data_IF_948032097776
#
_entry.id   IF_948032097776
#
_cell.length_a   1.000
_cell.length_b   1.000
_cell.length_c   1.000
_cell.angle_alpha   90.00
_cell.angle_beta   90.00
_cell.angle_gamma   90.00
#
_symmetry.space_group_name_H-M   'P 1'
#
loop_
_entity.id
_entity.type
_entity.pdbx_description
1 polymer ?
#
# COMPACT_ATOMS: atom_id res chain seq x y z
N UNK A 1 8.83 10.64 21.21
CA UNK A 1 8.62 9.00 20.13
C UNK A 1 7.51 8.97 19.29
N UNK A 2 6.64 8.62 19.86
CA UNK A 2 5.58 8.58 18.65
C UNK A 2 4.62 9.60 18.46
N UNK A 3 4.63 10.65 19.32
CA UNK A 3 4.25 12.17 18.92
C UNK A 3 5.21 12.80 17.71
N UNK A 4 6.33 12.70 17.61
CA UNK A 4 7.08 13.29 16.60
C UNK A 4 6.93 12.51 15.10
N UNK A 5 6.80 11.24 15.27
CA UNK A 5 6.17 10.43 13.94
C UNK A 5 4.72 10.96 13.24
N UNK A 6 4.22 10.71 14.79
CA UNK A 6 2.87 11.19 14.20
C UNK A 6 2.72 12.57 13.25
N UNK A 7 3.18 13.71 14.19
CA UNK A 7 3.08 15.09 14.10
C UNK A 7 3.98 15.54 12.35
N UNK A 8 4.79 14.40 11.99
CA UNK A 8 5.70 14.69 10.51
C UNK A 8 4.43 13.53 9.59
N UNK A 9 3.97 12.78 10.50
CA UNK A 9 3.43 12.22 9.42
C UNK A 9 1.56 13.18 8.78
N UNK A 10 1.05 13.51 9.93
CA UNK A 10 -0.06 14.20 9.96
C UNK A 10 0.63 16.01 9.26
N UNK A 11 1.88 16.56 9.19
CA UNK A 11 2.11 17.23 8.50
C UNK A 11 2.39 16.87 6.66
N UNK A 12 2.79 15.61 6.49
CA UNK A 12 2.81 15.46 4.96
C UNK A 12 1.44 14.58 4.39
N UNK A 13 0.56 14.01 5.32
CA UNK A 13 -1.01 13.92 4.73
C UNK A 13 -1.68 15.72 4.55
N UNK A 14 -1.49 16.05 5.37
CA UNK A 14 -2.27 17.03 5.46
C UNK A 14 -1.41 18.17 3.91
N UNK A 15 0.10 18.06 3.36
CA UNK A 15 0.23 18.04 2.23
C UNK A 15 -0.26 17.42 0.68
N UNK A 16 -0.46 16.30 1.23
CA UNK A 16 -1.18 15.35 0.57
C UNK A 16 -3.03 15.58 -0.04
N UNK A 17 -3.45 15.54 1.33
CA UNK A 17 -4.94 15.86 1.08
C UNK A 17 -5.26 17.62 0.08
N UNK A 18 -4.43 18.35 0.45
CA UNK A 18 -4.40 19.64 -0.02
C UNK A 18 -3.68 19.50 -1.87
N UNK A 19 -3.57 18.85 -2.18
CA UNK A 19 -3.20 17.99 -3.49
C UNK A 19 -1.78 18.28 -3.82
N UNK A 20 -0.68 18.34 -2.82
CA UNK A 20 0.69 18.66 -3.13
C UNK A 20 1.55 17.23 -2.85
N UNK A 21 2.86 17.55 -3.42
CA UNK A 21 3.65 16.24 -3.56
C UNK A 21 3.87 16.39 -1.78
N UNK A 22 3.73 14.87 -1.29
CA UNK A 22 4.55 14.55 -0.15
C UNK A 22 5.20 13.81 0.02
N UNK A 23 6.18 13.09 -1.51
CA UNK A 23 7.08 12.36 -1.61
C UNK A 23 8.74 12.58 -0.57
N UNK A 24 8.98 13.91 -0.29
CA UNK A 24 9.98 14.12 0.20
C UNK A 24 9.94 13.73 1.67
N UNK A 25 8.25 14.55 2.17
CA UNK A 25 7.97 14.13 3.79
C UNK A 25 7.72 12.53 4.11
N UNK A 26 7.05 11.78 3.17
CA UNK A 26 7.04 10.23 3.87
C UNK A 26 8.31 9.21 3.25
N UNK A 27 9.00 10.21 2.65
CA UNK A 27 10.47 9.48 3.00
C UNK A 27 10.97 9.75 4.17
N UNK A 28 11.06 10.63 4.29
CA UNK A 28 11.65 11.54 5.83
C UNK A 28 10.83 11.05 6.90
N UNK A 29 9.40 10.82 6.91
CA UNK A 29 8.81 10.14 7.86
C UNK A 29 9.12 8.37 8.22
N UNK A 30 9.88 8.02 7.06
CA UNK A 30 10.04 6.70 7.18
C UNK A 30 11.81 6.71 7.44
N UNK A 31 12.70 7.53 7.38
CA UNK A 31 13.95 7.81 7.89
C UNK A 31 13.86 8.00 9.38
N UNK A 32 12.58 8.89 10.27
CA UNK A 32 12.66 9.40 11.57
C UNK A 32 12.24 8.14 12.31
N UNK A 33 11.46 7.02 11.37
CA UNK A 33 10.87 5.85 12.17
C UNK A 33 12.05 4.97 11.93
N UNK A 34 12.74 4.79 10.83
CA UNK A 34 14.03 4.04 11.21
C UNK A 34 14.89 4.54 12.38
N UNK A 35 15.25 5.91 12.30
CA UNK A 35 16.00 5.81 13.54
C UNK A 35 15.30 6.18 14.75
N UNK A 36 14.23 5.84 14.77
CA UNK A 36 13.95 6.05 16.26
C UNK A 36 13.45 4.13 16.66
N UNK A 37 13.33 3.43 15.65
CA UNK A 37 13.44 2.15 15.66
C UNK A 37 14.68 1.39 15.82
N UNK A 38 16.03 1.87 15.51
CA UNK A 38 17.56 1.99 16.25
C UNK A 38 17.89 2.71 17.69
N UNK A 39 17.19 3.63 17.64
CA UNK A 39 17.36 3.64 19.23
C UNK A 39 16.71 3.44 20.48
N UNK A 40 15.55 2.92 20.04
CA UNK A 40 14.57 2.59 21.30
C UNK A 40 13.75 1.38 21.05
N UNK A 41 14.10 0.43 20.04
CA UNK A 41 13.36 -0.87 19.98
C UNK A 41 14.55 -1.74 19.57
N UNK A 42 14.79 -3.10 19.76
CA UNK A 42 15.68 -4.21 19.56
C UNK A 42 14.85 -4.18 18.28
N UNK A 43 15.92 -4.43 16.91
CA UNK A 43 15.74 -4.92 15.89
C UNK A 43 16.30 -6.75 16.02
N UNK A 44 15.33 -7.71 15.87
CA UNK A 44 16.17 -9.25 15.95
C UNK A 44 15.06 -9.78 15.15
N UNK A 45 15.88 -10.83 14.58
CA UNK A 45 15.56 -12.77 14.23
C UNK A 45 14.08 -12.82 15.12
N UNK A 46 13.23 -13.14 14.16
CA UNK A 46 12.11 -13.89 14.91
C UNK A 46 11.48 -15.03 14.83
N UNK A 47 11.52 -15.57 13.07
CA UNK A 47 11.21 -17.17 12.76
C UNK A 47 11.77 -17.14 11.45
N UNK A 48 10.92 -17.69 10.88
CA UNK A 48 11.25 -18.74 9.13
C UNK A 48 9.96 -18.62 8.76
N UNK A 49 9.47 -18.24 7.41
CA UNK A 49 8.43 -18.95 6.94
C UNK A 49 8.07 -20.19 7.15
N UNK A 50 6.90 -20.90 7.73
CA UNK A 50 6.81 -22.20 8.22
C UNK A 50 6.59 -23.27 6.63
N UNK A 51 6.46 -22.38 5.45
CA UNK A 51 6.50 -23.19 4.43
C UNK A 51 7.83 -23.49 3.80
N UNK A 52 8.58 -23.85 2.36
CA UNK A 52 8.82 -24.26 1.35
C UNK A 52 9.00 -22.67 0.35
N UNK A 53 10.34 -22.22 0.22
CA UNK A 53 11.83 -22.29 0.65
C UNK A 53 11.39 -21.38 1.84
N UNK A 54 12.39 -21.95 2.92
CA UNK A 54 12.99 -20.87 4.19
C UNK A 54 12.95 -19.29 3.91
N UNK A 55 12.40 -18.55 4.22
CA UNK A 55 12.82 -17.12 4.44
C UNK A 55 12.61 -16.71 5.84
N UNK A 56 13.50 -15.93 5.97
CA UNK A 56 14.15 -15.35 7.20
C UNK A 56 13.13 -13.96 7.34
N UNK A 57 12.50 -13.86 8.15
CA UNK A 57 11.69 -12.71 9.22
C UNK A 57 11.92 -12.28 10.44
N UNK A 58 12.41 -10.71 10.92
CA UNK A 58 12.92 -10.32 12.07
C UNK A 58 11.24 -9.56 12.79
N UNK A 59 11.51 -8.97 13.77
CA UNK A 59 10.60 -8.10 14.00
C UNK A 59 11.47 -6.64 15.20
N UNK A 60 10.49 -5.43 15.46
CA UNK A 60 11.10 -4.74 16.39
C UNK A 60 10.38 -5.29 17.64
N UNK A 61 11.09 -4.70 18.69
CA UNK A 61 10.90 -5.16 19.95
C UNK A 61 10.85 -4.18 20.86
N UNK A 62 9.47 -3.62 21.73
CA UNK A 62 10.55 -3.04 23.09
C UNK A 62 8.95 -3.07 23.89
N UNK A 63 9.76 -2.79 25.47
CA UNK A 63 8.55 -3.39 26.56
C UNK A 63 7.54 -4.67 26.11
N UNK A 64 7.94 -5.35 25.75
CA UNK A 64 6.92 -7.00 25.72
C UNK A 64 6.31 -6.53 24.18
N UNK A 65 6.29 -5.71 23.71
CA UNK A 65 5.66 -5.46 22.47
C UNK A 65 6.54 -5.98 21.30
N UNK A 66 5.72 -6.25 20.43
CA UNK A 66 6.42 -6.96 18.96
C UNK A 66 5.77 -6.59 17.69
N UNK A 67 6.27 -5.80 16.96
CA UNK A 67 5.73 -5.84 15.14
C UNK A 67 5.72 -6.76 14.88
N UNK A 68 4.88 -6.88 13.47
CA UNK A 68 4.47 -7.67 12.56
C UNK A 68 6.26 -7.74 11.99
N UNK A 69 6.22 -9.44 11.28
CA UNK A 69 7.42 -9.10 11.18
C UNK A 69 7.63 -8.92 9.52
N UNK A 70 9.41 -8.63 9.25
CA UNK A 70 9.74 -7.94 7.77
C UNK A 70 10.70 -8.37 7.42
N UNK A 71 11.16 -8.25 5.97
CA UNK A 71 12.17 -9.04 5.78
C UNK A 71 13.29 -8.56 6.06
N UNK A 72 14.64 -8.97 6.37
CA UNK A 72 15.92 -8.26 6.51
C UNK A 72 16.69 -7.77 5.43
N UNK A 73 16.50 -8.87 4.40
CA UNK A 73 16.84 -9.07 3.00
C UNK A 73 16.26 -7.56 1.91
N UNK A 74 14.79 -7.22 2.23
CA UNK A 74 14.06 -6.52 1.79
C UNK A 74 14.22 -4.58 2.42
N UNK A 75 14.89 -5.50 3.66
CA UNK A 75 14.44 -3.98 4.22
C UNK A 75 15.97 -3.28 4.49
N UNK A 76 16.12 -2.10 4.38
CA UNK A 76 17.72 -1.22 4.16
C UNK A 76 17.65 -1.09 6.03
N UNK A 77 18.01 -1.41 6.42
CA UNK A 77 18.40 -1.52 8.20
C UNK A 77 19.35 0.38 8.39
N UNK A 78 20.42 -0.04 7.53
CA UNK A 78 21.50 1.41 7.92
C UNK A 78 20.76 2.42 7.46
N UNK A 79 20.54 3.90 8.20
CA UNK A 79 19.72 4.93 7.99
C UNK A 79 20.61 6.04 7.04
N UNK A 80 22.17 5.26 7.17
CA UNK A 80 22.53 6.42 5.86
C UNK A 80 22.41 5.95 4.76
N UNK A 81 22.40 4.71 4.31
CA UNK A 81 22.27 4.53 2.88
C UNK A 81 20.20 4.21 2.88
N UNK A 82 19.56 4.12 3.25
CA UNK A 82 18.42 4.20 3.35
C UNK A 82 18.06 6.40 3.29
N UNK A 83 18.35 6.84 3.31
CA UNK A 83 18.64 8.38 3.19
C UNK A 83 19.19 8.64 1.43
N UNK A 84 20.50 7.81 1.45
CA UNK A 84 20.78 7.85 -0.09
C UNK A 84 20.01 6.97 -1.29
N UNK A 85 19.53 5.92 -0.69
CA UNK A 85 18.41 5.33 -1.63
C UNK A 85 17.05 6.08 -1.91
N UNK A 86 16.85 6.75 -0.77
CA UNK A 86 15.24 7.54 -0.41
C UNK A 86 15.41 8.62 -1.65
N UNK A 87 16.43 9.25 -1.49
CA UNK A 87 17.06 10.71 -2.47
C UNK A 87 17.32 10.41 -3.92
N UNK A 88 17.89 9.32 -4.36
CA UNK A 88 18.04 8.78 -5.85
C UNK A 88 16.67 8.08 -6.10
N UNK A 89 16.04 7.58 -5.22
CA UNK A 89 14.22 6.83 -5.66
C UNK A 89 13.49 7.99 -5.75
N UNK A 90 13.61 9.35 -5.53
CA UNK A 90 12.83 10.25 -5.43
C UNK A 90 13.20 10.83 -7.12
N UNK A 91 14.43 11.30 -6.80
CA UNK A 91 14.94 11.47 -8.42
C UNK A 91 14.96 10.55 -9.48
N UNK A 92 14.81 9.77 -9.41
CA UNK A 92 14.64 8.39 -10.57
C UNK A 92 13.10 8.82 -11.42
N UNK A 93 12.30 8.76 -10.01
CA UNK A 93 10.46 9.23 -10.29
C UNK A 93 10.33 10.02 -10.85
N UNK A 94 11.46 11.66 -10.94
CA UNK A 94 11.14 12.99 -11.46
C UNK A 94 11.99 12.40 -12.66
N UNK A 95 12.91 11.91 -13.30
CA UNK A 95 13.54 11.56 -14.36
C UNK A 95 12.76 10.65 -15.35
N UNK A 96 11.75 10.13 -14.45
CA UNK A 96 10.93 9.16 -15.49
C UNK A 96 12.11 7.39 -15.69
N UNK A 97 12.70 7.44 -14.87
CA UNK A 97 13.52 6.04 -14.63
C UNK A 97 13.16 5.31 -13.79
N UNK A 98 13.35 4.00 -13.30
CA UNK A 98 13.01 3.47 -12.10
C UNK A 98 14.65 2.76 -12.05
N UNK A 99 14.94 2.63 -11.03
CA UNK A 99 16.02 1.06 -10.34
C UNK A 99 15.36 -0.06 -9.67
N UNK A 100 14.63 -0.66 -9.84
CA UNK A 100 13.83 -2.06 -10.10
C UNK A 100 14.32 -2.27 -8.47
N UNK A 101 15.59 -2.71 -8.16
CA UNK A 101 15.38 -2.83 -6.86
C UNK A 101 15.26 -1.95 -5.84
N UNK A 102 16.00 -0.88 -5.93
CA UNK A 102 15.95 0.66 -5.45
C UNK A 102 14.35 0.64 -4.77
N UNK A 103 13.48 0.47 -5.89
CA UNK A 103 11.92 1.01 -5.83
C UNK A 103 11.23 0.08 -5.03
N UNK A 104 11.71 -1.33 -4.87
CA UNK A 104 11.29 -2.26 -4.04
C UNK A 104 11.80 -1.86 -2.74
N UNK A 105 13.06 -2.14 -2.16
CA UNK A 105 13.59 -1.49 -0.91
C UNK A 105 13.13 -0.60 -0.43
N UNK A 106 13.47 0.71 -0.79
CA UNK A 106 12.95 1.95 -0.84
C UNK A 106 11.48 2.04 0.11
N UNK A 107 10.29 1.40 -0.80
CA UNK A 107 9.02 1.56 -0.49
C UNK A 107 8.68 0.31 0.85
N UNK A 108 9.52 -0.24 0.37
CA UNK A 108 8.84 -1.73 2.03
C UNK A 108 9.60 -1.29 2.74
N UNK A 109 11.14 -0.55 2.61
CA UNK A 109 11.79 -0.12 4.06
C UNK A 109 10.93 1.21 4.58
N UNK A 110 10.26 2.39 3.99
CA UNK A 110 9.65 3.52 4.12
C UNK A 110 8.25 2.65 5.39
N UNK A 111 7.66 2.13 4.23
CA UNK A 111 6.22 1.93 4.72
C UNK A 111 6.51 0.71 5.90
N UNK A 112 7.20 -0.61 5.67
CA UNK A 112 7.40 -1.25 7.28
C UNK A 112 8.25 -0.54 8.55
N UNK A 113 9.11 0.29 7.82
CA UNK A 113 9.74 1.03 9.37
C UNK A 113 8.59 2.07 10.53
N UNK A 114 7.59 2.35 9.06
CA UNK A 114 5.97 2.94 9.75
C UNK A 114 5.51 2.02 10.39
N UNK A 115 5.10 0.80 9.98
CA UNK A 115 4.18 -0.55 10.83
C UNK A 115 5.11 -0.88 12.07
N UNK A 116 6.31 -0.96 12.09
CA UNK A 116 6.99 -1.59 13.14
C UNK A 116 6.78 -0.49 14.20
N UNK A 117 6.96 0.56 14.15
CA UNK A 117 7.05 2.08 15.12
C UNK A 117 5.26 1.55 15.44
N UNK A 118 4.48 1.91 14.96
CA UNK A 118 2.94 1.68 15.11
C UNK A 118 2.42 0.89 15.74
N UNK A 119 2.81 -0.84 15.39
CA UNK A 119 2.84 -1.99 15.91
C UNK A 119 3.31 -1.93 17.70
N UNK A 120 4.82 -1.44 17.82
CA UNK A 120 5.12 -1.53 19.01
C UNK A 120 4.75 -0.55 20.18
N UNK A 121 4.57 1.21 19.56
CA UNK A 121 4.27 2.22 20.37
C UNK A 121 2.69 2.22 20.25
N UNK A 122 2.30 1.74 19.37
CA UNK A 122 0.78 2.22 19.18
C UNK A 122 -0.55 1.17 18.42
N UNK A 123 -0.21 0.42 18.64
CA UNK A 123 -1.04 -1.38 18.39
C UNK A 123 -2.49 -0.91 18.07
N UNK A 124 -3.02 0.02 18.78
CA UNK A 124 -4.63 0.60 18.71
C UNK A 124 -4.98 1.10 17.73
N UNK A 125 -3.52 1.47 16.99
CA UNK A 125 -3.67 2.63 15.25
C UNK A 125 -3.26 1.55 14.57
N UNK A 126 -4.73 0.67 14.14
CA UNK A 126 -4.50 -0.01 13.22
C UNK A 126 -4.80 0.17 11.36
N UNK A 127 -5.06 1.63 11.35
CA UNK A 127 -5.39 2.00 9.65
C UNK A 127 -4.50 2.79 9.13
N UNK A 128 -3.90 3.37 10.23
CA UNK A 128 -2.86 4.70 9.97
C UNK A 128 -1.61 4.33 9.51
N UNK A 129 -1.38 2.69 9.38
CA UNK A 129 -0.22 2.56 8.34
C UNK A 129 -0.32 2.26 7.18
N UNK A 130 -1.84 2.01 6.63
CA UNK A 130 -2.49 1.99 5.20
C UNK A 130 -2.72 3.53 5.25
N UNK A 131 -2.89 4.21 5.65
CA UNK A 131 -3.05 5.61 4.83
C UNK A 131 -1.84 6.08 4.80
N UNK A 132 -0.40 5.71 5.07
CA UNK A 132 0.83 6.17 4.93
C UNK A 132 1.03 5.57 3.75
N UNK A 133 0.66 4.31 3.56
CA UNK A 133 1.42 3.87 2.60
C UNK A 133 0.92 4.47 1.48
N UNK A 134 -0.84 4.38 1.14
CA UNK A 134 -1.39 5.68 0.24
C UNK A 134 -0.66 6.89 0.08
N UNK A 135 -0.44 7.66 0.74
CA UNK A 135 -0.03 8.92 0.80
C UNK A 135 1.33 9.10 0.06
N UNK A 136 2.58 7.74 0.94
CA UNK A 136 3.45 7.64 0.17
C UNK A 136 3.34 7.35 -1.37
N UNK A 137 2.94 6.48 -1.80
CA UNK A 137 2.35 5.96 -3.44
C UNK A 137 1.76 6.60 -4.19
N UNK A 138 0.41 7.56 -3.68
CA UNK A 138 0.19 8.19 -4.40
C UNK A 138 1.25 9.20 -5.01
N UNK A 139 1.70 10.12 -3.69
CA UNK A 139 3.05 11.04 -3.85
C UNK A 139 3.90 10.80 -4.71
N UNK A 140 4.67 9.48 -4.87
CA UNK A 140 5.30 9.00 -5.84
C UNK A 140 5.29 8.72 -7.31
N UNK A 141 3.60 8.55 -7.31
CA UNK A 141 2.78 8.36 -8.79
C UNK A 141 2.80 9.64 -9.62
N UNK A 142 2.66 10.87 -8.21
CA UNK A 142 2.08 11.98 -8.56
C UNK A 142 3.74 12.80 -9.19
N UNK A 143 5.12 12.12 -8.52
CA UNK A 143 6.18 12.59 -9.32
C UNK A 143 6.23 12.22 -10.50
N UNK A 144 6.06 10.99 -10.68
CA UNK A 144 6.16 9.95 -11.87
C UNK A 144 5.49 10.20 -13.06
N UNK A 145 4.23 10.81 -12.63
CA UNK A 145 2.66 10.76 -13.84
C UNK A 145 2.58 12.06 -13.57
N UNK A 146 3.13 13.09 -13.48
CA UNK A 146 2.68 14.90 -13.55
C UNK A 146 1.52 15.04 -14.43
N UNK A 147 0.97 14.72 -15.11
CA UNK A 147 0.26 14.57 -15.94
C UNK A 147 -0.81 14.75 -16.11
N UNK A 148 -1.42 12.86 -15.24
CA UNK A 148 -2.42 12.24 -15.36
C UNK A 148 -3.08 13.02 -13.56
N UNK A 149 -4.68 13.47 -14.09
CA UNK A 149 -5.27 14.04 -13.11
C UNK A 149 -5.41 12.89 -11.98
N UNK A 150 -5.04 12.89 -10.88
CA UNK A 150 -5.17 11.78 -9.20
C UNK A 150 -6.43 12.85 -8.78
N UNK A 151 -6.97 11.23 -8.44
CA UNK A 151 -8.07 11.33 -7.05
C UNK A 151 -8.58 10.35 -6.65
N UNK A 152 -9.26 10.24 -5.69
CA UNK A 152 -9.76 9.18 -5.26
C UNK A 152 -10.77 8.23 -5.30
N UNK A 153 -11.33 9.12 -5.61
CA UNK A 153 -13.08 8.87 -5.63
C UNK A 153 -13.74 8.23 -7.53
N UNK A 154 -13.99 7.29 -7.93
CA UNK A 154 -14.83 7.40 -9.39
C UNK A 154 -16.08 8.22 -8.96
N UNK A 155 -16.90 8.72 -9.15
CA UNK A 155 -18.32 9.14 -9.68
C UNK A 155 -19.16 8.24 -10.39
N UNK A 156 -19.83 7.72 -9.77
CA UNK A 156 -20.67 6.48 -10.80
C UNK A 156 -21.93 7.24 -11.06
N UNK A 157 -22.13 7.97 -12.26
CA UNK A 157 -23.06 8.30 -12.81
C UNK A 157 -24.49 7.34 -12.60
N UNK A 158 -25.63 8.58 -12.72
CA UNK A 158 -26.75 7.54 -12.45
C UNK A 158 -27.65 7.15 -11.77
N UNK A 159 -26.76 6.71 -10.73
CA UNK A 159 -26.98 6.34 -9.54
C UNK A 159 -27.89 7.54 -9.07
N UNK A 160 -29.41 6.96 -8.63
CA UNK A 160 -30.31 7.99 -7.22
C UNK A 160 -29.99 7.52 -6.72
N UNK A 161 -28.70 8.25 -5.82
CA UNK A 161 -28.60 8.17 -4.26
C UNK A 161 -29.48 9.47 -3.91
N UNK A 162 -30.44 9.53 -2.93
CA UNK A 162 -30.84 10.56 -2.42
C UNK A 162 -29.46 11.26 -1.57
N UNK A 163 -29.73 12.56 -1.90
CA UNK A 163 -28.93 13.04 -1.65
C UNK A 163 -28.21 13.51 0.07
N UNK A 164 -29.08 12.71 0.77
CA UNK A 164 -28.61 12.90 2.42
C UNK A 164 -28.67 11.54 2.97
N UNK A 165 -28.18 10.26 2.15
CA UNK A 165 -27.92 8.34 2.26
C UNK A 165 -26.41 8.88 2.60
N UNK A 166 -25.99 8.57 4.34
CA UNK A 166 -25.06 8.12 4.33
C UNK A 166 -23.63 9.15 4.43
N UNK A 167 -24.10 10.48 5.50
CA UNK A 167 -22.87 10.93 6.42
C UNK A 167 -22.67 9.66 7.29
N UNK A 168 -21.99 9.49 7.03
CA UNK A 168 -21.60 8.30 8.24
C UNK A 168 -20.98 8.92 9.54
N UNK A 169 -22.19 9.19 10.11
CA UNK A 169 -22.04 10.21 12.25
C UNK A 169 -20.93 9.54 12.46
N UNK A 170 -19.66 10.01 12.99
CA UNK A 170 -19.04 9.66 13.93
C UNK A 170 -19.76 9.19 14.76
N UNK A 171 -19.85 8.26 15.44
CA UNK A 171 -19.47 7.24 16.71
C UNK A 171 -18.08 7.01 16.97
N UNK A 172 -17.88 8.39 17.96
CA UNK A 172 -17.25 8.14 19.17
C UNK A 172 -15.70 7.57 19.02
N UNK A 173 -14.54 8.47 19.12
CA UNK A 173 -13.41 8.50 19.93
C UNK A 173 -12.27 8.81 19.18
N UNK A 174 -11.55 10.06 19.88
CA UNK A 174 -10.30 10.13 19.75
C UNK A 174 -9.06 9.87 18.23
N UNK A 175 -9.81 10.13 17.29
CA UNK A 175 -8.86 9.91 15.79
C UNK A 175 -9.81 11.00 15.10
N UNK A 176 -9.13 12.39 14.83
CA UNK A 176 -9.64 13.30 14.21
C UNK A 176 -9.37 13.00 12.84
N UNK A 177 -10.01 12.00 12.26
CA UNK A 177 -9.63 11.64 10.84
C UNK A 177 -11.01 12.77 10.69
N UNK A 178 -10.47 13.24 9.53
CA UNK A 178 -11.44 14.29 8.80
C UNK A 178 -12.02 13.35 8.03
N UNK A 179 -13.95 13.35 8.49
CA UNK A 179 -14.57 12.37 8.15
C UNK A 179 -14.88 12.85 6.59
N UNK A 180 -14.16 11.39 5.71
CA UNK A 180 -14.27 11.72 4.10
C UNK A 180 -15.78 11.48 3.78
N UNK A 181 -16.74 12.65 3.37
CA UNK A 181 -17.89 12.93 2.96
C UNK A 181 -18.09 11.61 2.07
N UNK A 182 -18.88 10.27 2.34
CA UNK A 182 -18.51 9.59 0.81
C UNK A 182 -19.55 9.75 0.71
N UNK A 183 -20.03 10.08 -0.68
CA UNK A 183 -21.50 10.21 -1.16
C UNK A 183 -21.72 8.81 -1.83
N UNK A 184 -22.48 8.53 -1.60
CA UNK A 184 -22.65 6.66 -1.55
C UNK A 184 -23.44 6.12 -3.53
N UNK A 185 -22.90 7.42 -4.25
CA UNK A 185 -22.97 7.25 -5.72
C UNK A 185 -20.95 7.19 -6.90
N UNK A 186 -20.25 7.30 -5.32
CA UNK A 186 -18.98 7.00 -5.65
C UNK A 186 -18.21 5.90 -5.15
N UNK A 187 -17.06 5.16 -6.53
CA UNK A 187 -16.49 3.85 -5.77
C UNK A 187 -14.91 4.71 -4.99
N UNK A 188 -14.77 4.67 -3.65
CA UNK A 188 -13.72 4.90 -3.50
C UNK A 188 -12.11 3.70 -3.22
N UNK A 189 -11.16 4.45 -3.37
CA UNK A 189 -10.16 3.87 -3.85
C UNK A 189 -9.15 4.74 -3.43
N UNK A 190 -8.43 3.88 -3.11
CA UNK A 190 -6.73 4.53 -2.32
C UNK A 190 -6.02 5.46 -3.37
N UNK A 191 -5.92 5.07 -4.61
CA UNK A 191 -5.18 6.02 -5.89
C UNK A 191 -5.51 5.91 -6.99
N UNK A 192 -6.52 6.67 -7.79
CA UNK A 192 -7.00 7.21 -8.90
C UNK A 192 -5.48 7.99 -9.82
N UNK A 193 -5.01 7.06 -11.46
CA UNK A 193 -4.47 8.00 -12.49
C UNK A 193 -5.42 8.21 -13.56
N UNK A 194 -5.88 9.02 -13.76
CA UNK A 194 -6.68 9.63 -14.50
C UNK A 194 -6.01 10.28 -16.25
N UNK A 195 -6.25 9.67 -17.51
CA UNK A 195 -5.53 10.67 -18.39
C UNK A 195 -6.46 11.19 -19.05
N UNK A 196 -6.35 12.87 -18.78
CA UNK A 196 -7.51 13.43 -19.35
C UNK A 196 -7.54 13.72 -20.45
N UNK A 197 -6.94 13.39 -21.53
CA UNK A 197 -7.04 13.33 -23.04
C UNK A 197 -8.04 12.02 -23.22
N UNK A 198 -7.35 10.77 -22.53
CA UNK A 198 -8.42 9.41 -23.47
C UNK A 198 -9.82 9.21 -22.53
N UNK A 199 -9.52 9.78 -21.16
CA UNK A 199 -10.39 9.38 -20.00
C UNK A 199 -10.27 8.09 -19.25
N UNK A 200 -9.01 6.99 -19.74
CA UNK A 200 -8.58 5.66 -19.24
C UNK A 200 -8.07 6.48 -18.22
N UNK A 201 -8.59 5.67 -16.75
CA UNK A 201 -7.69 5.38 -15.26
C UNK A 201 -6.93 4.17 -14.94
N UNK A 202 -5.98 4.67 -14.36
CA UNK A 202 -5.56 2.99 -13.37
C UNK A 202 -5.90 3.20 -11.90
N UNK A 203 -6.48 2.60 -11.68
CA UNK A 203 -7.25 2.48 -9.87
C UNK A 203 -6.36 1.69 -9.56
N UNK A 204 -5.83 1.93 -7.91
CA UNK A 204 -4.75 1.35 -7.35
C UNK A 204 -5.57 1.16 -5.87
N UNK A 205 -6.30 -0.09 -5.32
CA UNK A 205 -5.92 -0.03 -3.82
C UNK A 205 -4.92 -0.63 -3.51
N UNK A 206 -4.41 -0.05 -2.20
CA UNK A 206 -3.44 -0.31 -1.60
C UNK A 206 -3.71 -0.95 -0.32
N UNK A 207 -2.93 -2.01 -0.15
CA UNK A 207 -3.41 -2.24 1.42
C UNK A 207 -1.89 -3.32 1.70
N UNK A 208 -1.60 -3.27 3.32
CA UNK A 208 -0.66 -3.59 3.60
C UNK A 208 -0.50 -5.32 3.60
N UNK A 209 -1.73 -5.49 3.96
CA UNK A 209 -1.75 -6.72 3.37
C UNK A 209 -3.39 -7.13 2.93
N UNK A 210 -4.16 -8.19 2.17
CA UNK A 210 -4.93 -8.13 1.96
C UNK A 210 -6.44 -8.78 2.96
N UNK A 211 -6.15 -9.75 3.38
CA UNK A 211 -6.91 -10.26 4.18
C UNK A 211 -8.19 -10.97 3.43
N UNK A 212 -9.68 -10.56 4.76
CA UNK A 212 -10.88 -10.88 3.73
C UNK A 212 -11.13 -9.84 3.09
N UNK A 213 -10.20 -8.76 2.82
CA UNK A 213 -10.64 -7.65 2.19
C UNK A 213 -9.94 -7.28 0.77
N UNK A 214 -10.00 -9.16 0.45
CA UNK A 214 -9.02 -8.94 -0.61
C UNK A 214 -10.20 -9.19 -2.41
N UNK A 215 -11.34 -9.31 -1.78
CA UNK A 215 -12.66 -9.25 -2.82
C UNK A 215 -13.10 -7.78 -2.80
N UNK A 216 -12.28 -6.64 -2.09
CA UNK A 216 -12.93 -4.93 -2.58
C UNK A 216 -12.35 -4.75 -4.00
N UNK A 217 -10.88 -5.20 -4.08
CA UNK A 217 -10.56 -4.63 -5.52
C UNK A 217 -11.28 -5.38 -6.90
N UNK A 218 -11.73 -6.65 -6.59
CA UNK A 218 -12.64 -7.01 -7.46
C UNK A 218 -14.16 -6.45 -7.66
N UNK A 219 -14.39 -6.28 -6.33
CA UNK A 219 -16.73 -5.57 -6.57
C UNK A 219 -15.97 -4.11 -6.96
N UNK A 220 -14.93 -3.90 -6.82
CA UNK A 220 -14.66 -1.95 -7.64
C UNK A 220 -14.32 -2.39 -9.06
N UNK A 221 -13.77 -3.30 -9.54
CA UNK A 221 -13.43 -3.55 -10.60
C UNK A 221 -14.99 -4.18 -11.52
N UNK A 222 -15.63 -4.27 -10.77
CA UNK A 222 -17.04 -4.98 -11.56
C UNK A 222 -17.58 -4.08 -11.47
N UNK A 223 -18.08 -3.15 -10.95
CA UNK A 223 -19.18 -1.73 -11.08
C UNK A 223 -18.07 -1.09 -11.98
N UNK A 224 -17.10 -0.58 -11.82
CA UNK A 224 -16.74 0.11 -12.86
C UNK A 224 -16.76 -0.23 -14.72
N UNK A 225 -16.35 -1.96 -14.54
CA UNK A 225 -16.62 -2.45 -15.85
C UNK A 225 -17.87 -2.17 -16.45
N UNK A 226 -19.20 -1.94 -15.53
CA UNK A 226 -20.79 -2.04 -15.54
C UNK A 226 -20.50 -0.56 -15.99
N UNK A 227 -20.24 0.41 -15.00
CA UNK A 227 -20.40 1.80 -14.99
C UNK A 227 -19.52 2.64 -16.30
N UNK A 228 -18.42 2.52 -16.54
CA UNK A 228 -17.49 2.98 -17.56
C UNK A 228 -16.59 1.84 -18.57
N UNK A 229 -17.34 1.01 -19.13
CA UNK A 229 -16.82 0.26 -19.85
C UNK A 229 -15.51 -0.19 -20.41
N UNK A 230 -14.33 -0.64 -19.84
CA UNK A 230 -13.18 -0.53 -20.63
C UNK A 230 -12.26 0.68 -20.47
N UNK A 231 -13.04 1.50 -19.60
CA UNK A 231 -12.05 2.89 -19.01
C UNK A 231 -11.20 2.37 -17.73
N UNK A 232 -11.17 1.80 -16.88
CA UNK A 232 -10.70 1.54 -15.86
C UNK A 232 -10.05 0.44 -15.94
N UNK A 233 -9.01 0.54 -15.28
CA UNK A 233 -7.74 -0.82 -14.37
C UNK A 233 -7.87 -0.81 -13.50
N UNK A 234 -8.10 -1.91 -12.68
CA UNK A 234 -7.34 -2.12 -11.26
C UNK A 234 -6.18 -2.83 -11.27
N UNK A 235 -5.21 -2.24 -10.32
CA UNK A 235 -3.74 -3.10 -9.70
C UNK A 235 -3.63 -2.95 -8.50
N UNK A 236 -3.97 -4.48 -7.86
CA UNK A 236 -3.75 -4.52 -6.23
C UNK A 236 -2.32 -4.59 -6.03
N UNK A 237 -1.84 -3.19 -5.14
CA UNK A 237 -0.74 -3.00 -4.49
C UNK A 237 -0.53 -3.26 -3.19
N UNK A 238 0.50 -3.86 -2.78
CA UNK A 238 0.58 -4.82 -1.43
C UNK A 238 1.93 -4.43 -0.63
N UNK A 239 2.00 -4.54 0.02
CA UNK A 239 3.58 -4.69 1.36
C UNK A 239 4.06 -6.27 1.06
N UNK A 240 2.59 -7.02 1.77
CA UNK A 240 2.97 -8.45 2.25
C UNK A 240 1.92 -9.46 2.25
N UNK A 241 1.57 -10.74 2.03
CA UNK A 241 0.51 -11.34 3.48
C UNK A 241 0.93 -11.95 4.77
N UNK A 242 1.95 -11.81 5.61
CA UNK A 242 2.98 -12.09 6.28
C UNK A 242 1.82 -12.05 7.47
N UNK A 243 2.01 -13.11 8.24
CA UNK A 243 0.95 -13.14 9.72
C UNK A 243 2.30 -13.86 10.39
N UNK A 244 2.22 -13.07 12.15
CA UNK A 244 3.15 -13.74 12.92
C UNK A 244 2.64 -14.80 13.79
N UNK A 245 3.15 -15.87 14.03
CA UNK A 245 2.78 -17.17 14.99
C UNK A 245 3.59 -16.87 16.10
N UNK A 246 3.17 -16.46 17.21
CA UNK A 246 4.03 -15.94 18.44
C UNK A 246 3.88 -17.59 18.90
N UNK A 247 3.26 -18.81 18.88
CA UNK A 247 2.51 -19.54 19.93
C UNK A 247 3.97 -20.71 18.90
N UNK A 248 4.38 -20.11 17.98
CA UNK A 248 5.69 -21.58 17.03
C UNK A 248 6.67 -20.72 16.90
N UNK A 249 6.79 -19.38 17.15
CA UNK A 249 7.86 -18.42 16.80
C UNK A 249 7.84 -18.36 14.91
N UNK A 250 7.23 -18.86 14.69
CA UNK A 250 7.42 -18.86 12.73
C UNK A 250 6.51 -18.01 11.91
N UNK A 251 6.84 -17.48 10.86
CA UNK A 251 5.94 -16.15 9.86
C UNK A 251 4.79 -17.17 9.15
N UNK A 252 3.68 -17.20 8.73
CA UNK A 252 3.11 -17.44 8.15
C UNK A 252 2.61 -16.72 6.66
N UNK A 253 2.18 -17.22 5.56
CA UNK A 253 1.50 -16.24 4.57
C UNK A 253 0.13 -16.49 4.39
N UNK A 254 -0.63 -15.64 4.24
CA UNK A 254 -1.83 -15.66 4.39
C UNK A 254 -2.42 -15.41 3.01
N UNK A 255 -2.99 -16.53 2.69
CA UNK A 255 -2.64 -16.47 0.89
C UNK A 255 -4.03 -17.29 0.72
N UNK A 256 -4.95 -16.83 -0.08
CA UNK A 256 -6.28 -17.42 -0.52
C UNK A 256 -6.46 -17.51 -2.28
N UNK A 257 -5.19 -18.71 -2.88
CA UNK A 257 -5.23 -18.50 -4.48
C UNK A 257 -6.68 -18.71 -5.09
N UNK A 258 -7.12 -19.87 -4.30
CA UNK A 258 -8.76 -21.01 -4.88
C UNK A 258 -9.63 -19.32 -5.21
N UNK A 259 -9.75 -18.22 -3.96
CA UNK A 259 -10.86 -17.50 -3.86
C UNK A 259 -10.30 -16.21 -5.22
N UNK A 260 -8.93 -16.12 -4.75
CA UNK A 260 -8.45 -15.19 -5.87
C UNK A 260 -8.90 -15.56 -7.68
N UNK A 261 -8.55 -16.51 -7.82
CA UNK A 261 -8.97 -17.39 -8.97
C UNK A 261 -10.19 -17.33 -9.59
N UNK A 262 -10.82 -17.62 -8.28
CA UNK A 262 -12.73 -17.37 -8.76
C UNK A 262 -13.07 -16.16 -9.48
N UNK A 263 -12.78 -15.19 -8.36
CA UNK A 263 -12.23 -13.71 -8.52
C UNK A 263 -12.12 -13.49 -9.57
N UNK A 264 -10.91 -13.59 -10.21
CA UNK A 264 -10.22 -13.43 -11.43
C UNK A 264 -11.15 -13.90 -12.55
N UNK A 265 -11.86 -14.73 -12.26
CA UNK A 265 -12.70 -15.71 -13.31
C UNK A 265 -14.11 -15.32 -13.53
N UNK A 266 -14.67 -14.61 -12.25
CA UNK A 266 -15.92 -15.01 -12.74
C UNK A 266 -16.85 -13.48 -11.71
N UNK A 267 -16.09 -12.81 -11.19
CA UNK A 267 -16.15 -11.64 -10.93
C UNK A 267 -15.77 -10.58 -11.60
N UNK A 268 -14.47 -9.98 -12.17
CA UNK A 268 -14.07 -9.04 -12.17
C UNK A 268 -12.58 -9.53 -12.63
N UNK A 269 -11.81 -8.86 -13.98
CA UNK A 269 -10.82 -9.02 -14.60
C UNK A 269 -9.53 -7.93 -14.07
N UNK A 270 -8.98 -8.11 -12.73
CA UNK A 270 -8.13 -7.28 -12.51
C UNK A 270 -6.33 -7.50 -13.30
N UNK A 271 -5.42 -6.24 -13.46
CA UNK A 271 -4.14 -6.23 -14.14
C UNK A 271 -3.32 -7.04 -14.09
N UNK A 272 -3.31 -6.59 -12.65
CA UNK A 272 -2.45 -7.66 -11.51
C UNK A 272 -2.00 -7.62 -10.04
N UNK A 273 -1.59 -8.22 -9.46
CA UNK A 273 -1.12 -8.25 -7.95
C UNK A 273 0.19 -8.17 -7.80
N UNK A 274 0.60 -6.56 -6.79
CA UNK A 274 1.79 -6.52 -7.12
C UNK A 274 2.27 -6.60 -5.16
N UNK A 275 3.64 -6.55 -5.22
CA UNK A 275 4.08 -6.98 -3.54
C UNK A 275 5.47 -6.72 -3.67
N UNK A 276 5.84 -6.13 -2.70
CA UNK A 276 7.31 -5.96 -2.16
C UNK A 276 7.68 -7.33 -1.90
N UNK A 277 7.42 -8.33 -0.49
CA UNK A 277 7.10 -9.33 -0.64
C UNK A 277 6.13 -10.51 -1.23
N UNK A 278 6.57 -10.29 -2.17
CA UNK A 278 5.63 -11.87 -2.91
C UNK A 278 5.29 -13.09 -2.49
N UNK A 279 4.19 -13.68 -1.48
CA UNK A 279 3.62 -14.54 -1.23
C UNK A 279 4.53 -15.78 -1.65
N UNK A 280 4.78 -16.98 -1.46
CA UNK A 280 5.46 -18.25 -2.46
C UNK A 280 4.05 -18.55 -2.77
N UNK A 281 3.41 -18.87 -2.20
CA UNK A 281 2.43 -19.34 -2.68
C UNK A 281 1.53 -18.41 -3.69
N UNK A 282 1.73 -17.63 -4.17
CA UNK A 282 0.76 -16.46 -4.95
C UNK A 282 2.02 -16.43 -6.40
N UNK A 283 3.40 -16.60 -5.71
CA UNK A 283 3.99 -17.00 -7.02
C UNK A 283 4.29 -18.22 -8.04
N UNK A 284 3.33 -19.21 -7.29
CA UNK A 284 3.25 -20.58 -8.29
C UNK A 284 2.09 -20.50 -9.79
N UNK A 285 2.55 -21.16 -10.58
CA UNK A 285 2.60 -20.79 -12.39
C UNK A 285 0.80 -20.83 -12.43
N UNK A 286 0.45 -21.89 -10.91
CA UNK A 286 -0.89 -21.98 -10.93
C UNK A 286 -2.13 -20.70 -10.99
N UNK A 287 -1.89 -20.16 -10.00
CA UNK A 287 -2.37 -18.53 -9.82
C UNK A 287 -1.58 -17.74 -10.75
N UNK A 288 -0.12 -17.69 -11.39
CA UNK A 288 0.15 -16.99 -12.80
C UNK A 288 -0.43 -17.02 -13.55
N UNK A 289 -1.38 -18.18 -13.83
CA UNK A 289 -2.14 -18.61 -15.23
C UNK A 289 -3.20 -17.80 -15.58
N UNK A 290 -3.79 -17.44 -14.14
CA UNK A 290 -5.31 -16.99 -14.51
C UNK A 290 -4.97 -15.13 -14.03
N UNK A 291 -3.76 -14.98 -12.93
CA UNK A 291 -3.73 -13.36 -12.59
C UNK A 291 -2.17 -13.10 -12.38
N UNK A 292 -1.61 -11.97 -13.18
CA UNK A 292 0.15 -11.35 -13.07
C UNK A 292 0.31 -11.50 -11.52
N UNK A 293 1.23 -12.18 -11.20
CA UNK A 293 1.38 -11.53 -10.14
C UNK A 293 2.77 -11.03 -9.78
N UNK A 294 2.95 -9.77 -9.43
CA UNK A 294 4.51 -8.69 -10.07
C UNK A 294 5.23 -8.41 -8.89
N UNK A 295 6.32 -8.39 -9.01
CA UNK A 295 7.00 -6.79 -7.96
C UNK A 295 6.20 -5.66 -7.86
N UNK A 296 6.58 -5.49 -6.66
CA UNK A 296 5.86 -3.58 -6.82
C UNK A 296 6.28 -2.80 -7.79
N UNK A 297 7.74 -2.73 -7.61
CA UNK A 297 8.43 -2.09 -9.26
C UNK A 297 7.86 -1.98 -10.22
N UNK A 298 7.09 -2.96 -10.74
CA UNK A 298 6.49 -3.03 -12.17
C UNK A 298 4.99 -2.08 -12.14
N UNK A 299 4.79 -1.96 -10.88
CA UNK A 299 2.97 -1.01 -10.68
C UNK A 299 3.14 -0.27 -11.36
N UNK A 300 4.19 1.05 -11.81
CA UNK A 300 3.93 2.24 -12.80
C UNK A 300 4.30 1.62 -14.17
N UNK A 301 4.59 0.93 -14.62
CA UNK A 301 5.07 0.61 -15.76
C UNK A 301 3.88 -0.12 -16.24
N UNK A 302 3.49 -0.97 -15.91
CA UNK A 302 2.08 -1.59 -16.42
C UNK A 302 0.38 -0.63 -16.27
N UNK A 303 1.08 0.31 -15.18
CA UNK A 303 -0.54 1.29 -15.15
C UNK A 303 -0.01 2.43 -16.44
N UNK A 304 1.53 3.01 -16.62
CA UNK A 304 1.23 3.71 -18.10
C UNK A 304 1.24 3.39 -18.82
N UNK A 305 1.31 1.79 -19.31
CA UNK A 305 0.93 0.81 -20.38
C UNK A 305 -0.55 0.98 -20.57
N UNK A 306 -1.27 1.64 -19.64
CA UNK A 306 -2.79 0.71 -19.60
C UNK A 306 -3.49 2.38 -19.84
N UNK A 307 -2.96 3.68 -19.09
CA UNK A 307 -3.28 5.00 -19.27
C UNK A 307 -2.92 5.61 -20.69
N UNK A 308 -1.75 5.68 -20.82
CA UNK A 308 -1.35 5.71 -22.34
C UNK A 308 -2.34 5.55 -23.58
#
# INVERSE_FOLDING_TARGET
MMTDIAAAFLAAKKKYDKGGNALAETLSVGALCLETLHRSATLRRFGMFSGPPKIEYWVAEDGGALSRPYRPDLFIADLNTFREEARDFAEELRLGKSDPARFDRVVYTTVSAFCLCFDVWKPKSRKTPGTFFEVLMASAARVRFPKLAMTKHIPIKDIPVAATADALLDVTGDERDAAETFTGDSVSTDLVLTNPETGKGAVVPLKITTRERIVQPFAHQRILDSAYPGQFASFLACISEVQRDDNTGTVKQICVPGTVALFQKHLSKLNGLYYCDIPVRYARPDLGSVIEVKPLHLLFEDMAAHVG
#
